data_IF_042369704942
#
_entry.id   IF_042369704942
#
_cell.length_a   1.000
_cell.length_b   1.000
_cell.length_c   1.000
_cell.angle_alpha   90.00
_cell.angle_beta   90.00
_cell.angle_gamma   90.00
#
_symmetry.space_group_name_H-M   'P 1'
#
loop_
_entity.id
_entity.type
_entity.pdbx_description
1 polymer ?
#
# COMPACT_ATOMS: atom_id res chain seq x y z
N UNK A 1 -32.77 -26.65 8.25
CA UNK A 1 -32.65 -25.33 8.41
C UNK A 1 -31.20 -25.28 7.40
N UNK A 2 -31.78 -23.31 6.76
CA UNK A 2 -31.00 -23.07 5.24
C UNK A 2 -29.53 -22.42 6.20
N UNK A 3 -28.18 -23.21 5.96
CA UNK A 3 -27.27 -22.18 6.09
C UNK A 3 -26.84 -20.77 5.97
N UNK A 4 -27.76 -20.26 4.51
CA UNK A 4 -27.33 -18.83 4.43
C UNK A 4 -28.45 -18.45 4.16
N UNK A 5 -28.98 -17.77 5.57
CA UNK A 5 -30.20 -16.93 5.79
C UNK A 5 -29.91 -15.08 5.75
N UNK A 6 -28.72 -14.55 5.65
CA UNK A 6 -29.00 -13.32 5.54
C UNK A 6 -28.47 -12.83 4.47
N UNK A 7 -28.73 -11.63 3.66
CA UNK A 7 -28.32 -11.22 2.83
C UNK A 7 -27.70 -9.85 2.66
N UNK A 8 -26.78 -9.50 1.56
CA UNK A 8 -26.10 -8.05 1.29
C UNK A 8 -26.44 -7.59 -0.16
N UNK A 9 -26.69 -6.65 0.01
CA UNK A 9 -27.54 -6.10 -1.40
C UNK A 9 -26.29 -4.90 -1.57
N UNK A 10 -25.49 -4.78 -2.54
CA UNK A 10 -24.20 -4.36 -3.51
C UNK A 10 -25.27 -3.47 -5.02
N UNK A 11 -25.13 -1.59 -4.83
CA UNK A 11 -25.68 -1.96 -5.86
C UNK A 11 -23.74 -1.71 -6.93
N UNK A 12 -23.89 -1.68 -7.97
CA UNK A 12 -23.13 -1.50 -9.39
C UNK A 12 -23.54 -1.20 -10.42
N UNK A 13 -22.52 -0.55 -11.19
CA UNK A 13 -22.53 -0.38 -12.38
C UNK A 13 -22.63 -1.39 -13.65
N UNK A 14 -23.75 -1.50 -14.68
CA UNK A 14 -23.67 -1.88 -15.79
C UNK A 14 -22.21 -2.72 -15.99
N UNK A 15 -21.01 -2.19 -16.34
CA UNK A 15 -19.90 -2.38 -16.80
C UNK A 15 -19.47 -2.83 -15.51
N UNK A 16 -19.31 -2.86 -14.22
CA UNK A 16 -18.69 -3.81 -13.14
C UNK A 16 -19.77 -5.02 -13.13
N UNK A 17 -20.73 -5.18 -12.99
CA UNK A 17 -21.78 -5.99 -13.00
C UNK A 17 -21.02 -7.18 -14.42
N UNK A 18 -20.85 -6.86 -15.77
CA UNK A 18 -20.87 -7.46 -16.81
C UNK A 18 -19.26 -8.04 -16.52
N UNK A 19 -18.21 -7.35 -16.01
CA UNK A 19 -17.00 -8.23 -15.59
C UNK A 19 -16.91 -8.85 -14.28
N UNK A 20 -17.63 -8.85 -13.27
CA UNK A 20 -17.86 -9.82 -12.32
C UNK A 20 -18.31 -11.18 -12.78
N UNK A 21 -19.59 -10.92 -13.42
CA UNK A 21 -20.03 -12.33 -13.93
C UNK A 21 -18.83 -13.33 -14.98
N UNK A 22 -18.20 -12.19 -16.03
CA UNK A 22 -17.26 -12.62 -16.94
C UNK A 22 -16.14 -13.60 -15.57
N UNK A 23 -15.49 -12.78 -15.04
CA UNK A 23 -14.86 -13.09 -13.92
C UNK A 23 -15.39 -14.76 -13.39
N UNK A 24 -16.76 -14.43 -12.83
CA UNK A 24 -16.83 -15.66 -12.45
C UNK A 24 -17.47 -16.96 -13.19
N UNK A 25 -17.68 -16.65 -14.33
CA UNK A 25 -17.32 -17.83 -15.27
C UNK A 25 -16.11 -18.27 -16.14
N UNK A 26 -14.90 -17.26 -15.78
CA UNK A 26 -13.68 -18.22 -15.83
C UNK A 26 -13.36 -18.87 -14.92
N UNK A 27 -13.71 -18.51 -13.22
CA UNK A 27 -13.63 -18.85 -12.10
C UNK A 27 -14.43 -20.37 -12.33
N UNK A 28 -13.43 -21.52 -11.22
CA UNK A 28 -14.09 -22.49 -11.40
C UNK A 28 -15.37 -22.67 -10.28
N UNK A 29 -16.17 -21.89 -9.57
CA UNK A 29 -16.86 -21.32 -8.56
C UNK A 29 -18.59 -21.82 -9.54
N UNK A 30 -18.99 -22.52 -8.14
CA UNK A 30 -20.02 -23.18 -8.11
C UNK A 30 -21.87 -22.12 -8.91
N UNK A 31 -21.12 -20.91 -8.11
CA UNK A 31 -22.30 -19.71 -8.38
C UNK A 31 -21.51 -18.32 -8.20
N UNK A 32 -22.52 -17.37 -8.99
CA UNK A 32 -21.94 -16.13 -8.44
C UNK A 32 -21.75 -15.61 -7.11
N UNK A 33 -22.15 -15.89 -6.49
CA UNK A 33 -22.33 -15.37 -4.90
C UNK A 33 -21.32 -16.72 -4.10
N UNK A 34 -21.28 -17.75 -4.54
CA UNK A 34 -19.87 -18.76 -4.09
C UNK A 34 -18.80 -17.91 -4.78
N UNK A 35 -18.53 -17.12 -6.06
CA UNK A 35 -17.38 -16.47 -6.44
C UNK A 35 -17.19 -15.16 -5.48
N UNK A 36 -18.27 -14.15 -5.27
CA UNK A 36 -18.35 -12.80 -4.36
C UNK A 36 -17.72 -13.29 -3.17
N UNK A 37 -18.38 -14.30 -2.65
CA UNK A 37 -18.05 -15.00 -0.66
C UNK A 37 -16.68 -14.84 -1.15
N UNK A 38 -16.20 -15.81 -2.17
CA UNK A 38 -14.89 -16.46 -2.01
C UNK A 38 -13.75 -15.29 -2.07
N UNK A 39 -14.16 -14.66 -3.46
CA UNK A 39 -13.11 -13.05 -3.27
C UNK A 39 -13.32 -11.88 -2.36
N UNK A 40 -13.99 -12.08 -1.50
CA UNK A 40 -14.36 -11.06 -0.18
C UNK A 40 -14.06 -11.27 0.81
N UNK A 41 -14.17 -12.77 1.25
CA UNK A 41 -13.14 -13.68 1.99
C UNK A 41 -11.78 -13.99 2.41
N UNK A 42 -11.24 -14.08 1.05
CA UNK A 42 -9.77 -14.75 0.60
C UNK A 42 -8.84 -13.75 0.40
N UNK A 43 -9.67 -12.34 0.38
CA UNK A 43 -8.61 -11.23 0.18
C UNK A 43 -8.63 -10.85 1.43
N UNK A 44 -7.22 -10.77 1.79
CA UNK A 44 -6.53 -10.29 3.03
C UNK A 44 -6.16 -8.95 2.98
N UNK A 45 -7.31 -7.96 3.75
CA UNK A 45 -6.93 -6.51 3.28
C UNK A 45 -5.72 -6.43 4.15
N UNK A 46 -4.70 -6.02 3.92
CA UNK A 46 -3.02 -5.70 4.50
C UNK A 46 -3.21 -4.58 4.83
N UNK A 47 -3.39 -3.85 6.32
CA UNK A 47 -2.85 -2.48 6.28
C UNK A 47 -2.08 -2.85 6.98
N UNK A 48 -0.42 -1.51 6.10
CA UNK A 48 0.67 -1.96 6.57
C UNK A 48 0.60 -0.15 6.63
N UNK A 49 1.47 0.01 8.61
CA UNK A 49 1.29 0.87 9.07
C UNK A 49 3.09 1.26 8.40
N UNK A 50 2.71 2.38 7.90
CA UNK A 50 4.04 3.16 7.75
C UNK A 50 4.40 4.53 8.13
N UNK A 51 3.82 4.64 8.98
CA UNK A 51 3.95 6.35 9.87
C UNK A 51 5.10 5.93 9.75
N UNK A 52 6.22 5.84 10.66
CA UNK A 52 7.31 5.75 11.40
C UNK A 52 8.10 5.74 10.67
N UNK A 53 8.34 5.19 9.00
CA UNK A 53 9.20 5.15 8.27
C UNK A 53 8.73 6.40 6.97
N UNK A 54 7.63 6.76 7.03
CA UNK A 54 7.13 8.14 6.23
C UNK A 54 7.90 9.19 7.01
N UNK A 55 7.71 9.35 8.73
CA UNK A 55 8.38 10.24 9.39
C UNK A 55 9.34 10.56 9.29
N UNK A 56 10.23 9.30 9.74
CA UNK A 56 11.73 9.22 9.11
C UNK A 56 12.31 10.10 8.14
N UNK A 57 11.59 9.50 7.12
CA UNK A 57 12.00 9.83 5.48
C UNK A 57 11.48 11.38 5.09
N UNK A 58 10.59 11.61 5.79
CA UNK A 58 10.32 13.09 6.22
C UNK A 58 11.51 14.20 6.67
N UNK A 59 11.82 14.02 7.92
CA UNK A 59 12.82 14.35 8.53
C UNK A 59 14.02 14.50 7.60
N UNK A 60 14.55 13.45 7.15
CA UNK A 60 15.35 13.19 5.98
C UNK A 60 15.72 14.42 5.24
N UNK A 61 14.43 14.72 4.43
CA UNK A 61 14.29 15.39 3.48
C UNK A 61 14.18 16.59 3.92
N UNK A 62 13.82 17.25 4.73
CA UNK A 62 13.99 18.29 5.30
C UNK A 62 15.25 18.78 6.10
N UNK A 63 16.28 17.94 6.35
CA UNK A 63 17.72 18.02 6.92
C UNK A 63 18.10 18.46 5.85
N UNK A 64 18.06 17.38 4.58
CA UNK A 64 18.56 17.66 3.05
C UNK A 64 18.50 18.82 2.60
N UNK A 65 17.31 19.46 2.41
CA UNK A 65 17.16 20.22 2.04
C UNK A 65 17.20 21.83 2.19
N UNK A 66 17.42 21.92 4.20
CA UNK A 66 18.20 22.70 4.51
C UNK A 66 19.78 22.61 4.29
N UNK A 67 20.56 21.45 3.72
CA UNK A 67 21.78 21.47 3.70
C UNK A 67 21.88 22.58 2.20
N UNK A 68 21.38 21.81 1.62
CA UNK A 68 20.94 22.61 0.01
C UNK A 68 20.86 24.05 -0.10
N UNK A 69 19.88 24.62 1.18
CA UNK A 69 20.11 25.86 0.98
C UNK A 69 21.30 26.87 1.72
N UNK A 70 22.06 25.99 2.90
CA UNK A 70 23.15 26.32 3.58
C UNK A 70 24.33 26.45 2.12
N UNK A 71 24.77 25.49 1.22
CA UNK A 71 25.63 24.99 0.30
C UNK A 71 25.12 26.23 -1.03
N UNK A 72 23.58 26.71 -1.27
CA UNK A 72 23.10 27.35 -2.29
C UNK A 72 23.41 29.07 -1.60
N UNK A 73 23.54 29.30 -0.64
CA UNK A 73 24.47 30.55 0.72
C UNK A 73 25.61 30.57 0.37
N UNK A 74 26.50 29.71 -0.07
CA UNK A 74 27.69 29.84 0.43
C UNK A 74 28.33 29.63 1.39
N UNK A 75 27.41 28.98 2.55
CA UNK A 75 27.85 29.13 3.87
C UNK A 75 28.77 27.62 4.31
N UNK A 76 28.14 26.86 3.34
CA UNK A 76 29.19 25.13 3.17
C UNK A 76 29.08 24.65 1.94
N UNK A 77 30.35 24.19 1.87
CA UNK A 77 31.12 23.99 0.46
C UNK A 77 31.19 22.45 0.68
N UNK A 78 30.86 21.43 1.45
CA UNK A 78 31.12 20.47 1.36
C UNK A 78 29.80 19.94 2.52
N UNK A 79 29.36 18.55 2.22
CA UNK A 79 28.15 17.85 3.06
C UNK A 79 28.45 16.96 3.30
N UNK A 80 28.54 16.18 4.22
CA UNK A 80 29.34 14.38 4.09
C UNK A 80 27.59 13.76 4.32
N UNK A 81 27.63 13.16 2.90
CA UNK A 81 26.10 12.54 2.85
C UNK A 81 26.16 10.95 3.35
N UNK A 82 27.30 10.27 4.15
CA UNK A 82 27.46 9.50 4.67
C UNK A 82 26.39 8.73 5.01
N UNK A 83 26.43 9.54 6.51
CA UNK A 83 24.98 10.00 7.34
C UNK A 83 24.10 9.09 6.55
N UNK A 84 23.36 9.72 5.96
CA UNK A 84 21.84 9.92 4.92
C UNK A 84 21.84 8.47 4.55
N UNK A 85 22.95 8.03 3.37
CA UNK A 85 22.84 6.98 2.63
C UNK A 85 22.82 5.51 3.71
N UNK A 86 23.37 5.62 4.72
CA UNK A 86 23.25 4.62 5.88
C UNK A 86 22.09 4.51 6.20
N UNK A 87 21.27 5.62 7.01
CA UNK A 87 19.76 5.87 7.28
C UNK A 87 18.86 5.19 6.23
N UNK A 88 19.31 6.10 5.12
CA UNK A 88 18.10 5.22 3.93
C UNK A 88 18.35 3.75 3.65
N UNK A 89 19.54 3.24 3.85
CA UNK A 89 19.68 2.01 3.52
C UNK A 89 18.62 1.21 4.61
N UNK A 90 19.26 1.16 5.75
CA UNK A 90 17.91 0.70 6.98
C UNK A 90 16.96 1.00 6.84
N UNK A 91 16.25 2.13 6.83
CA UNK A 91 14.89 2.20 5.79
C UNK A 91 14.43 1.43 4.97
N UNK A 92 15.28 1.28 4.12
CA UNK A 92 15.18 -0.01 3.23
C UNK A 92 14.80 -1.13 3.36
N UNK A 93 15.72 -1.47 4.19
CA UNK A 93 15.77 -3.29 5.41
C UNK A 93 14.13 -3.15 5.79
N UNK A 94 14.29 -2.07 6.59
CA UNK A 94 13.10 -2.32 7.56
C UNK A 94 11.74 -2.13 6.20
N UNK A 95 11.09 -1.14 5.16
CA UNK A 95 10.39 -1.80 4.55
C UNK A 95 10.37 -3.36 3.86
N UNK A 96 11.67 -3.73 3.37
CA UNK A 96 11.76 -5.21 2.94
C UNK A 96 11.17 -6.15 3.99
N UNK A 97 11.51 -6.12 5.18
CA UNK A 97 10.91 -6.58 6.07
C UNK A 97 9.49 -6.95 6.64
N UNK A 98 8.81 -5.69 6.23
CA UNK A 98 7.17 -5.91 6.30
C UNK A 98 6.86 -6.53 5.22
N UNK A 99 6.51 -7.78 5.52
CA UNK A 99 5.88 -8.70 4.53
C UNK A 99 4.48 -8.78 5.08
#
# INVERSE_FOLDING_TARGET
MRQRNKQINIRVTEKDRTKIIKLAAKSRCKSLTDYILDKALNKEIIQYDLHEINARLSKMGGELNHLVMLCHQGKIKLVNLTKYTKELEELHEALKNIK
#
